data_IF_729357306758
#
_entry.id   IF_729357306758
#
_cell.length_a   1.000
_cell.length_b   1.000
_cell.length_c   1.000
_cell.angle_alpha   90.00
_cell.angle_beta   90.00
_cell.angle_gamma   90.00
#
_symmetry.space_group_name_H-M   'P 1'
#
loop_
_entity.id
_entity.type
_entity.pdbx_description
1 polymer ?
#
# COMPACT_ATOMS: atom_id res chain seq x y z
N UNK A 1 2.18 -13.21 -10.25
CA UNK A 1 3.66 -13.46 -10.50
C UNK A 1 4.00 -13.00 -8.67
N UNK A 2 5.15 -13.12 -8.54
CA UNK A 2 5.73 -12.70 -7.29
C UNK A 2 6.94 -11.87 -7.09
N UNK A 3 6.94 -10.91 -6.85
CA UNK A 3 8.29 -10.10 -6.23
C UNK A 3 9.45 -11.01 -5.45
N UNK A 4 10.76 -10.70 -5.93
CA UNK A 4 11.88 -11.59 -5.81
C UNK A 4 13.07 -10.30 -5.24
N UNK A 5 12.89 -10.03 -3.95
CA UNK A 5 14.42 -9.26 -3.34
C UNK A 5 15.69 -10.20 -4.05
N UNK A 6 16.79 -9.98 -4.06
CA UNK A 6 18.28 -9.87 -4.30
C UNK A 6 19.22 -9.58 -3.43
N UNK A 7 20.25 -9.66 -2.55
CA UNK A 7 21.09 -9.35 -2.00
C UNK A 7 22.40 -9.83 -2.09
N UNK A 8 23.90 -9.64 -2.81
CA UNK A 8 24.79 -10.48 -2.76
C UNK A 8 26.14 -9.85 -1.85
N UNK A 9 26.90 -10.63 -1.42
CA UNK A 9 27.88 -10.48 -0.48
C UNK A 9 29.32 -9.07 -1.33
N UNK A 10 29.03 -9.30 -2.71
CA UNK A 10 29.70 -7.75 -3.28
C UNK A 10 28.82 -6.51 -3.01
N UNK A 11 27.70 -6.59 -2.26
CA UNK A 11 26.68 -5.19 -2.27
C UNK A 11 25.66 -5.03 -2.93
N UNK A 12 25.82 -5.84 -4.09
CA UNK A 12 24.67 -6.11 -4.99
C UNK A 12 22.97 -5.94 -4.57
N UNK A 13 22.31 -5.12 -4.82
CA UNK A 13 20.66 -5.14 -4.38
C UNK A 13 19.81 -5.68 -5.67
N UNK A 14 19.10 -6.14 -5.53
CA UNK A 14 17.79 -6.15 -6.87
C UNK A 14 16.28 -6.69 -5.99
N UNK A 15 15.68 -6.07 -6.86
CA UNK A 15 14.19 -6.44 -6.99
C UNK A 15 13.76 -7.22 -8.48
N UNK A 16 13.12 -8.28 -8.42
CA UNK A 16 12.46 -8.73 -9.90
C UNK A 16 11.24 -8.77 -9.56
N UNK A 17 10.08 -8.18 -10.21
CA UNK A 17 8.46 -8.90 -10.42
C UNK A 17 8.82 -9.93 -11.80
N UNK A 18 8.75 -11.07 -10.89
CA UNK A 18 9.31 -12.52 -11.27
C UNK A 18 7.47 -13.01 -12.15
N UNK A 19 7.65 -13.55 -13.36
CA UNK A 19 6.71 -14.32 -13.98
C UNK A 19 6.43 -13.71 -15.73
N UNK A 20 5.34 -14.65 -16.37
CA UNK A 20 5.11 -13.96 -17.45
C UNK A 20 3.90 -13.09 -17.11
N UNK A 21 4.14 -12.24 -17.92
CA UNK A 21 3.08 -10.36 -17.84
C UNK A 21 2.34 -10.65 -18.92
N UNK A 22 1.09 -10.33 -19.58
CA UNK A 22 0.16 -10.28 -20.29
C UNK A 22 0.17 -8.57 -20.62
N UNK A 23 0.57 -8.47 -22.29
CA UNK A 23 0.11 -7.38 -22.13
C UNK A 23 -1.26 -6.63 -22.68
N UNK A 24 -1.97 -5.73 -21.80
CA UNK A 24 -3.22 -5.86 -21.51
C UNK A 24 -3.36 -3.77 -21.89
N UNK A 25 -4.63 -3.76 -22.89
CA UNK A 25 -5.12 -2.35 -22.97
C UNK A 25 -5.52 -1.89 -21.65
N UNK A 26 -5.88 -0.32 -21.48
CA UNK A 26 -6.37 0.25 -19.64
C UNK A 26 -7.18 0.05 -19.48
N UNK A 27 -7.21 -0.87 -18.50
CA UNK A 27 -8.93 -0.89 -17.56
C UNK A 27 -9.41 -2.62 -17.66
N UNK A 28 -8.58 -3.15 -18.80
CA UNK A 28 -8.64 -4.58 -19.28
C UNK A 28 -8.41 -5.86 -17.95
N UNK A 29 -9.49 -6.42 -17.70
CA UNK A 29 -9.54 -7.20 -16.31
C UNK A 29 -10.17 -6.49 -14.73
N UNK A 30 -10.53 -5.33 -15.28
CA UNK A 30 -11.42 -4.64 -14.01
C UNK A 30 -12.59 -5.05 -14.34
N UNK A 31 -13.33 -5.15 -15.32
CA UNK A 31 -14.89 -5.99 -14.90
C UNK A 31 -15.01 -7.26 -15.94
N UNK A 32 -15.74 -7.85 -15.93
CA UNK A 32 -16.27 -9.06 -16.69
C UNK A 32 -16.42 -8.66 -18.24
N UNK A 33 -15.52 -9.32 -18.94
CA UNK A 33 -15.40 -9.21 -20.39
C UNK A 33 -16.12 -10.33 -21.32
N UNK A 34 -16.61 -9.60 -22.62
CA UNK A 34 -17.34 -10.06 -23.51
C UNK A 34 -16.41 -11.94 -23.61
N UNK A 35 -16.68 -13.52 -23.76
CA UNK A 35 -16.04 -14.44 -23.77
C UNK A 35 -15.75 -14.66 -25.37
N UNK A 36 -16.85 -13.89 -26.28
CA UNK A 36 -17.03 -14.22 -27.52
C UNK A 36 -16.59 -13.18 -28.35
N UNK A 37 -15.98 -12.36 -28.08
CA UNK A 37 -15.08 -10.97 -29.12
C UNK A 37 -13.38 -11.13 -28.40
N UNK A 38 -12.96 -11.64 -29.77
CA UNK A 38 -11.78 -11.58 -29.63
C UNK A 38 -10.68 -10.31 -28.82
N UNK A 39 -11.56 -9.14 -29.54
CA UNK A 39 -10.89 -8.03 -28.80
C UNK A 39 -10.87 -7.68 -27.72
N UNK A 40 -11.05 -8.92 -26.62
CA UNK A 40 -10.76 -8.72 -25.10
C UNK A 40 -9.80 -9.79 -24.76
N UNK A 41 -9.17 -10.35 -25.72
CA UNK A 41 -7.76 -11.32 -25.44
C UNK A 41 -6.81 -10.23 -25.01
N UNK A 42 -6.03 -10.93 -24.43
CA UNK A 42 -4.54 -10.23 -24.15
C UNK A 42 -3.88 -10.28 -25.32
N UNK A 43 -3.42 -8.89 -25.56
CA UNK A 43 -2.44 -8.34 -26.73
C UNK A 43 -1.47 -9.09 -27.10
N UNK A 44 -0.95 -9.83 -26.18
CA UNK A 44 0.70 -10.79 -26.21
C UNK A 44 0.85 -10.73 -24.85
N UNK A 45 2.43 -11.10 -24.66
CA UNK A 45 3.16 -10.69 -23.20
C UNK A 45 4.21 -9.93 -23.27
N UNK A 46 4.02 -9.10 -22.32
CA UNK A 46 5.63 -8.17 -21.83
C UNK A 46 6.68 -9.15 -22.19
N UNK A 47 7.69 -8.45 -23.15
CA UNK A 47 8.93 -8.86 -22.73
C UNK A 47 9.55 -8.76 -21.77
N UNK A 48 10.26 -10.07 -21.22
CA UNK A 48 11.07 -10.45 -20.41
C UNK A 48 12.10 -8.99 -19.47
N UNK A 49 12.71 -8.68 -20.86
CA UNK A 49 12.86 -7.36 -20.59
C UNK A 49 12.58 -6.01 -20.38
N UNK A 50 11.56 -5.86 -20.48
CA UNK A 50 10.69 -4.70 -20.01
C UNK A 50 9.43 -4.95 -18.46
N UNK A 51 9.78 -6.14 -18.03
CA UNK A 51 9.31 -6.45 -16.82
C UNK A 51 9.70 -6.00 -15.63
N UNK A 52 9.07 -5.40 -14.98
CA UNK A 52 9.48 -3.86 -13.58
C UNK A 52 10.60 -4.64 -13.06
N UNK A 53 11.77 -4.44 -12.89
CA UNK A 53 12.93 -4.83 -12.35
C UNK A 53 13.66 -3.50 -11.71
N UNK A 54 14.79 -3.67 -10.49
CA UNK A 54 15.21 -2.50 -10.06
C UNK A 54 16.77 -3.67 -9.64
N UNK A 55 17.84 -2.93 -10.21
CA UNK A 55 18.99 -2.62 -10.07
C UNK A 55 20.23 -1.88 -9.23
N UNK A 56 20.59 -1.92 -8.00
CA UNK A 56 21.37 -1.14 -7.47
C UNK A 56 20.87 0.27 -7.77
N UNK A 57 19.80 0.44 -7.17
CA UNK A 57 18.95 1.96 -7.29
C UNK A 57 19.56 2.63 -6.85
N UNK A 58 20.03 4.44 -7.11
CA UNK A 58 20.22 5.15 -6.18
C UNK A 58 20.10 5.51 -4.61
N UNK A 59 18.58 4.98 -4.28
CA UNK A 59 18.33 4.91 -3.14
C UNK A 59 18.69 4.01 -2.33
N UNK A 60 19.66 3.05 -2.06
CA UNK A 60 20.56 2.24 -1.55
C UNK A 60 19.79 1.12 -0.99
N UNK A 61 18.61 1.08 -1.16
CA UNK A 61 17.44 -0.40 -1.26
C UNK A 61 16.45 -0.22 -1.95
N UNK A 62 15.72 -1.72 -1.53
CA UNK A 62 14.71 -2.28 -2.53
C UNK A 62 13.97 -2.93 -1.95
N UNK A 63 12.48 -2.68 -2.03
CA UNK A 63 11.79 -2.85 -1.31
C UNK A 63 9.94 -3.28 -2.04
N UNK A 64 9.49 -4.46 -1.52
CA UNK A 64 7.86 -5.10 -1.94
C UNK A 64 7.18 -4.88 -1.13
N UNK A 65 6.00 -4.43 -1.12
CA UNK A 65 4.85 -4.34 0.08
C UNK A 65 3.66 -4.27 -0.75
N UNK A 66 3.28 -5.12 -1.89
CA UNK A 66 2.45 -4.84 -3.41
C UNK A 66 1.77 -3.67 -3.44
N UNK A 67 2.96 -2.54 -3.34
CA UNK A 67 2.94 -0.97 -4.06
C UNK A 67 3.18 -1.49 -5.44
N UNK A 68 2.31 -0.49 -6.44
CA UNK A 68 3.11 -0.47 -7.55
C UNK A 68 3.98 -0.51 -7.85
N UNK A 69 4.73 -1.68 -8.83
CA UNK A 69 6.18 -1.84 -8.94
C UNK A 69 6.86 -0.61 -10.28
N UNK A 70 6.05 0.56 -10.55
CA UNK A 70 6.73 1.05 -11.85
C UNK A 70 6.00 2.50 -11.71
N UNK A 71 6.84 3.88 -12.08
CA UNK A 71 6.60 4.82 -12.47
C UNK A 71 5.02 4.81 -13.08
N UNK A 72 4.82 6.04 -13.08
CA UNK A 72 3.28 6.24 -13.85
C UNK A 72 3.07 6.27 -15.55
N UNK A 73 4.77 6.62 -16.16
CA UNK A 73 4.69 6.10 -17.50
C UNK A 73 5.32 5.07 -18.31
N UNK A 74 5.23 4.68 -16.82
CA UNK A 74 5.29 2.61 -17.65
C UNK A 74 4.67 2.31 -18.57
N UNK A 75 4.75 1.99 -20.25
CA UNK A 75 4.12 1.38 -21.12
C UNK A 75 3.05 0.49 -21.04
N UNK A 76 3.21 -0.18 -20.22
CA UNK A 76 1.96 -1.73 -20.24
C UNK A 76 0.64 -1.11 -18.80
N UNK A 77 -0.15 -1.95 -18.90
CA UNK A 77 -1.30 -1.39 -18.09
C UNK A 77 -1.13 -2.89 -16.98
N UNK A 78 -1.14 -2.71 -16.07
CA UNK A 78 -0.56 -3.56 -14.78
C UNK A 78 -2.03 -3.83 -13.48
N UNK A 79 -2.74 -2.67 -14.26
CA UNK A 79 -3.77 -3.13 -13.71
C UNK A 79 -4.39 -1.95 -12.77
N UNK A 80 -5.49 -1.31 -11.94
CA UNK A 80 -5.64 0.10 -11.08
C UNK A 80 -4.89 0.13 -9.90
N UNK A 81 -5.39 -1.02 -8.95
CA UNK A 81 -5.25 -0.96 -8.09
C UNK A 81 -3.92 -1.55 -6.77
N UNK A 82 -3.51 -0.75 -6.33
CA UNK A 82 -2.48 -1.59 -5.71
C UNK A 82 -2.33 -0.77 -3.47
N UNK A 83 -2.41 -1.99 -2.93
CA UNK A 83 -1.99 -1.29 -1.67
C UNK A 83 -1.09 -0.56 -1.71
N UNK A 84 -0.90 0.76 -1.22
CA UNK A 84 0.34 1.64 -0.97
C UNK A 84 0.39 2.00 0.26
N UNK A 85 -0.63 2.01 1.16
CA UNK A 85 0.06 1.98 3.28
C UNK A 85 0.93 1.35 3.16
N UNK A 86 0.87 0.28 3.34
CA UNK A 86 2.52 -0.65 3.91
C UNK A 86 3.82 0.10 2.98
N UNK A 87 3.77 -0.32 1.77
CA UNK A 87 4.58 0.41 0.81
C UNK A 87 5.10 1.50 1.20
N UNK A 88 4.30 2.83 1.83
CA UNK A 88 4.73 4.04 2.04
C UNK A 88 5.28 3.92 3.31
N UNK A 89 4.96 3.06 4.53
CA UNK A 89 5.56 2.99 5.43
C UNK A 89 6.96 2.03 5.77
N UNK A 90 7.01 1.32 4.78
CA UNK A 90 8.57 0.30 4.26
C UNK A 90 9.54 1.66 3.99
N UNK A 91 9.09 2.42 2.97
CA UNK A 91 10.28 3.18 1.82
C UNK A 91 10.59 4.48 2.93
N UNK A 92 9.19 5.06 4.12
CA UNK A 92 9.23 5.71 4.96
C UNK A 92 10.66 5.24 6.05
N UNK A 93 10.60 4.30 6.27
CA UNK A 93 11.64 3.52 7.47
C UNK A 93 12.70 3.51 7.14
N UNK A 94 12.82 2.68 5.47
CA UNK A 94 14.36 2.77 5.18
C UNK A 94 14.86 3.65 4.34
N UNK A 95 14.47 5.09 3.83
CA UNK A 95 15.00 6.13 3.94
C UNK A 95 15.49 6.95 4.61
N UNK A 96 14.73 6.76 6.29
CA UNK A 96 15.34 7.21 7.74
C UNK A 96 16.40 6.27 8.24
N UNK A 97 16.90 5.12 7.72
CA UNK A 97 17.84 4.31 7.95
C UNK A 97 19.02 4.26 7.51
N UNK A 98 20.27 3.93 8.28
CA UNK A 98 21.42 3.78 8.04
C UNK A 98 22.40 2.63 8.55
N UNK A 99 23.23 1.94 8.09
CA UNK A 99 23.94 0.79 8.44
C UNK A 99 22.71 -0.51 8.95
N UNK A 100 21.50 -0.62 8.79
CA UNK A 100 21.07 -1.38 8.96
C UNK A 100 21.34 -3.06 9.48
N UNK A 101 20.62 -3.17 10.72
CA UNK A 101 21.22 -4.57 11.07
C UNK A 101 19.75 -5.40 11.11
N UNK A 102 20.16 -6.44 11.52
CA UNK A 102 18.83 -7.42 11.16
C UNK A 102 17.91 -6.99 12.57
N UNK A 103 18.18 -6.75 13.64
CA UNK A 103 17.72 -6.10 14.86
C UNK A 103 16.55 -5.20 14.33
N UNK A 104 16.83 -3.96 13.57
CA UNK A 104 16.44 -2.96 12.99
C UNK A 104 15.06 -3.52 11.85
N UNK A 105 15.67 -4.10 10.80
CA UNK A 105 15.06 -5.10 10.29
C UNK A 105 13.49 -6.13 11.09
N UNK A 106 13.41 -6.43 12.13
CA UNK A 106 12.85 -7.35 12.91
C UNK A 106 11.98 -6.05 13.90
N UNK A 107 12.39 -5.12 14.09
CA UNK A 107 11.52 -3.65 14.47
C UNK A 107 11.02 -3.43 13.52
N UNK A 108 11.40 -3.36 11.81
CA UNK A 108 10.31 -2.83 11.13
C UNK A 108 9.23 -3.73 10.47
N UNK A 109 9.84 -4.67 11.08
CA UNK A 109 8.64 -5.83 10.57
C UNK A 109 7.03 -5.80 11.63
N UNK A 110 7.55 -5.21 12.63
CA UNK A 110 6.50 -4.94 13.94
C UNK A 110 6.29 -3.56 14.25
N UNK A 111 6.06 -2.93 13.31
CA UNK A 111 6.05 -1.55 13.09
C UNK A 111 3.91 -1.61 12.54
N UNK A 112 3.70 -1.34 13.74
CA UNK A 112 1.73 -1.10 13.44
C UNK A 112 1.33 0.20 12.95
N UNK A 113 2.13 1.35 12.71
CA UNK A 113 1.64 2.94 12.60
C UNK A 113 0.45 2.86 11.26
N UNK A 114 -0.14 2.85 11.63
CA UNK A 114 -1.27 3.12 10.37
C UNK A 114 -1.19 4.47 9.15
N UNK A 115 -0.25 4.21 8.55
CA UNK A 115 -0.39 5.39 7.22
C UNK A 115 -1.85 5.67 6.84
N UNK A 116 -2.73 4.98 6.74
CA UNK A 116 -4.11 5.27 5.85
C UNK A 116 -4.96 5.97 6.70
N UNK A 117 -4.52 5.50 8.39
CA UNK A 117 -5.45 6.33 9.30
C UNK A 117 -4.79 7.93 9.11
N UNK A 118 -3.37 8.03 9.05
CA UNK A 118 -2.87 9.26 9.12
C UNK A 118 -3.17 9.83 7.97
N UNK A 119 -4.06 9.36 6.98
CA UNK A 119 -4.19 10.28 5.51
C UNK A 119 -5.45 10.81 5.74
N UNK A 120 -6.38 9.80 6.26
CA UNK A 120 -7.73 9.99 6.04
C UNK A 120 -8.40 10.52 8.06
N UNK A 121 -7.91 10.32 8.90
CA UNK A 121 -8.03 10.74 10.05
C UNK A 121 -8.53 12.22 9.86
N UNK A 122 -7.64 12.97 9.86
CA UNK A 122 -8.01 14.67 9.70
C UNK A 122 -8.80 14.71 8.79
N UNK A 123 -9.28 14.24 7.45
CA UNK A 123 -10.29 14.40 6.64
C UNK A 123 -11.48 14.57 7.48
N UNK A 124 -11.57 13.25 8.52
CA UNK A 124 -12.75 12.81 9.23
C UNK A 124 -13.03 13.72 10.02
N UNK A 125 -12.22 13.95 11.07
CA UNK A 125 -12.14 15.21 11.77
C UNK A 125 -12.74 16.48 11.87
N UNK A 126 -12.24 17.02 10.68
CA UNK A 126 -12.06 18.02 9.65
C UNK A 126 -14.05 18.46 9.32
N UNK A 127 -14.42 17.06 9.08
CA UNK A 127 -15.90 16.96 8.44
C UNK A 127 -17.18 16.94 9.48
N UNK A 128 -16.56 16.21 10.64
CA UNK A 128 -17.40 15.66 11.04
C UNK A 128 -17.96 16.87 12.14
N UNK A 129 -19.43 17.09 12.25
CA UNK A 129 -20.44 18.46 13.41
C UNK A 129 -20.08 17.34 14.96
N UNK A 130 -18.84 17.86 15.31
CA UNK A 130 -19.37 17.52 16.91
C UNK A 130 -20.51 17.89 17.95
N UNK A 131 -21.30 19.09 17.16
CA UNK A 131 -22.12 18.94 18.35
C UNK A 131 -23.25 17.87 17.86
N UNK A 132 -23.46 17.76 17.66
CA UNK A 132 -24.21 16.60 16.97
C UNK A 132 -24.05 15.23 17.59
N UNK A 133 -22.65 15.25 17.94
CA UNK A 133 -22.41 13.88 18.65
C UNK A 133 -23.59 13.97 20.38
N UNK A 134 -23.61 12.24 20.80
CA UNK A 134 -24.11 12.45 21.85
C UNK A 134 -23.46 12.31 22.78
N UNK A 135 -22.94 11.68 24.26
CA UNK A 135 -22.35 12.51 25.53
C UNK A 135 -20.74 11.14 25.53
N UNK A 136 -21.62 9.95 24.81
CA UNK A 136 -21.45 8.77 24.43
C UNK A 136 -20.06 8.86 23.03
N UNK A 137 -20.58 9.29 22.08
CA UNK A 137 -19.65 9.95 20.91
C UNK A 137 -18.90 10.54 21.02
N UNK A 138 -18.79 11.45 21.70
CA UNK A 138 -17.98 12.36 22.11
C UNK A 138 -16.78 12.12 22.89
N UNK A 139 -17.30 11.11 23.82
CA UNK A 139 -16.01 9.89 24.29
C UNK A 139 -15.29 9.73 23.56
N UNK A 140 -15.68 8.90 22.89
CA UNK A 140 -15.21 7.93 21.16
C UNK A 140 -14.16 8.68 20.46
N UNK A 141 -14.92 10.42 20.22
CA UNK A 141 -14.35 11.17 18.84
C UNK A 141 -12.81 11.86 19.84
N UNK A 142 -13.14 12.04 21.39
CA UNK A 142 -11.62 12.33 22.08
C UNK A 142 -10.81 11.03 22.49
N UNK A 143 -11.45 9.95 22.16
CA UNK A 143 -10.36 9.15 22.27
C UNK A 143 -9.71 9.01 20.86
N UNK A 144 -10.12 8.84 19.75
CA UNK A 144 -10.09 9.14 18.25
C UNK A 144 -8.98 10.27 18.26
N UNK A 145 -9.07 11.77 19.00
CA UNK A 145 -8.20 13.18 18.54
C UNK A 145 -6.93 12.32 19.13
N UNK A 146 -7.06 11.85 20.18
CA UNK A 146 -5.97 11.77 20.95
C UNK A 146 -4.69 10.53 20.47
N UNK A 147 -5.70 9.84 19.09
CA UNK A 147 -4.78 8.26 18.92
C UNK A 147 -3.49 8.89 18.53
N UNK A 148 -2.24 7.81 18.84
CA UNK A 148 -0.84 8.10 18.05
C UNK A 148 -0.80 7.35 16.71
N UNK A 149 -1.88 6.85 16.09
CA UNK A 149 -2.20 6.29 15.03
C UNK A 149 -1.34 4.97 14.72
N UNK A 150 -1.06 4.61 16.28
CA UNK A 150 -0.83 2.97 15.76
C UNK A 150 -2.00 2.00 16.51
N UNK A 151 -1.95 0.78 15.55
CA UNK A 151 -2.71 -0.13 15.95
C UNK A 151 -2.31 -1.33 17.16
N UNK A 152 -1.92 -0.57 18.43
CA UNK A 152 -1.91 -1.52 19.69
C UNK A 152 -2.76 -2.25 19.87
N UNK A 153 -2.67 -3.59 20.71
CA UNK A 153 -3.50 -4.21 20.79
C UNK A 153 -4.76 -3.77 22.42
N UNK A 154 -4.44 -2.94 22.85
CA UNK A 154 -5.24 -2.16 23.77
C UNK A 154 -5.78 -1.06 23.03
N UNK A 155 -5.04 -0.67 21.84
CA UNK A 155 -5.32 0.83 21.63
C UNK A 155 -7.22 1.27 21.22
N UNK A 156 -7.62 1.70 22.14
CA UNK A 156 -9.20 2.22 21.79
C UNK A 156 -9.44 3.15 20.58
N UNK A 157 -8.52 4.23 20.27
CA UNK A 157 -8.28 4.80 19.29
C UNK A 157 -8.30 4.14 17.67
N UNK A 158 -7.75 3.27 17.79
CA UNK A 158 -7.36 2.19 16.78
C UNK A 158 -8.61 1.80 16.35
N UNK A 159 -9.50 1.05 17.59
CA UNK A 159 -10.45 0.71 17.51
C UNK A 159 -11.78 1.25 16.85
N UNK A 160 -11.80 2.60 17.65
CA UNK A 160 -13.14 3.26 16.86
C UNK A 160 -12.51 4.20 15.69
N UNK A 161 -11.83 4.17 15.47
CA UNK A 161 -11.52 4.40 13.74
C UNK A 161 -12.01 3.19 12.72
N UNK A 162 -11.29 2.09 13.25
CA UNK A 162 -11.85 0.80 12.44
C UNK A 162 -13.25 0.45 12.10
N UNK A 163 -14.20 1.22 13.48
CA UNK A 163 -15.39 1.03 13.31
C UNK A 163 -15.86 2.17 12.47
N UNK A 164 -15.51 3.43 12.64
CA UNK A 164 -15.96 4.63 11.91
C UNK A 164 -15.47 4.69 10.69
N UNK A 165 -14.70 3.85 10.05
CA UNK A 165 -14.36 3.69 8.66
C UNK A 165 -14.98 2.37 8.12
N UNK A 166 -15.73 1.56 8.48
CA UNK A 166 -16.65 0.56 8.25
C UNK A 166 -17.97 0.69 8.26
N UNK A 167 -18.05 1.55 8.97
CA UNK A 167 -19.57 2.39 9.24
C UNK A 167 -19.65 3.51 7.69
N UNK A 168 -18.89 4.40 8.04
CA UNK A 168 -18.71 5.38 6.63
C UNK A 168 -18.81 4.38 4.85
N UNK A 169 -18.05 3.22 5.09
CA UNK A 169 -18.17 2.64 3.99
C UNK A 169 -19.69 2.01 3.42
N UNK A 170 -19.70 1.54 4.60
CA UNK A 170 -21.65 0.70 4.59
C UNK A 170 -22.57 2.13 4.46
N UNK A 171 -22.58 3.07 4.75
CA UNK A 171 -23.14 4.23 4.64
C UNK A 171 -23.07 5.04 3.15
N UNK A 172 -22.16 5.05 2.87
CA UNK A 172 -21.41 6.04 1.53
C UNK A 172 -21.82 5.35 0.25
N UNK A 173 -21.19 4.07 0.30
CA UNK A 173 -21.03 2.97 -0.73
C UNK A 173 -21.90 2.08 -0.72
#
# INVERSE_FOLDING_TARGET
GQNIVFAAKNGDIALRTQGEWPAKWPGQGDFPMPGTDSSYMWQGMIPQSEVPYQFNPERGFVSSANQRPVPPNYPYYLGREYPSSRGVMVNRLLNGMSNITPQDMMAMQNNNYNVFAEMLLPVIIKNMDVTLLSGSEQGFFDQLNKWDIKNEANSIGATVFAITLQELRDTVF
#
